data_IF_964804519516
#
_entry.id   IF_964804519516
#
_cell.length_a   1.000
_cell.length_b   1.000
_cell.length_c   1.000
_cell.angle_alpha   90.00
_cell.angle_beta   90.00
_cell.angle_gamma   90.00
#
_symmetry.space_group_name_H-M   'P 1'
#
loop_
_entity.id
_entity.type
_entity.pdbx_description
1 polymer ?
#
# COMPACT_ATOMS: atom_id res chain seq x y z
N UNK A 1 4.48 -10.08 -3.92
CA UNK A 1 3.71 -10.37 -4.20
C UNK A 1 2.62 -11.39 -4.19
N UNK A 2 1.46 -11.26 -4.21
CA UNK A 2 0.50 -12.49 -3.86
C UNK A 2 0.91 -13.83 -4.87
N UNK A 3 1.07 -14.80 -4.19
CA UNK A 3 1.23 -16.45 -5.12
C UNK A 3 0.25 -15.94 -6.23
N UNK A 4 -1.24 -15.89 -6.44
CA UNK A 4 -1.98 -15.74 -7.58
C UNK A 4 -1.09 -14.86 -8.55
N UNK A 5 -0.44 -14.26 -8.63
CA UNK A 5 0.45 -13.24 -9.56
C UNK A 5 1.22 -14.43 -10.18
N UNK A 6 2.04 -14.75 -9.43
CA UNK A 6 3.14 -16.09 -9.68
C UNK A 6 2.71 -17.45 -10.81
N UNK A 7 0.88 -17.60 -10.36
CA UNK A 7 0.79 -18.68 -10.82
C UNK A 7 0.48 -18.02 -12.22
N UNK A 8 0.31 -17.32 -12.51
CA UNK A 8 -0.57 -16.63 -13.84
C UNK A 8 0.36 -15.34 -14.32
N UNK A 9 2.13 -15.20 -13.84
CA UNK A 9 3.12 -14.42 -14.33
C UNK A 9 3.03 -14.02 -15.94
N UNK A 10 3.37 -14.75 -16.16
CA UNK A 10 3.44 -15.37 -17.92
C UNK A 10 2.04 -14.77 -18.62
N UNK A 11 1.10 -15.74 -17.96
CA UNK A 11 -0.33 -15.78 -19.32
C UNK A 11 -1.01 -14.74 -19.01
N UNK A 12 -1.21 -13.76 -17.87
CA UNK A 12 -1.92 -13.06 -17.13
C UNK A 12 -1.44 -11.33 -17.70
N UNK A 13 -0.07 -11.96 -18.74
CA UNK A 13 0.59 -10.30 -19.26
C UNK A 13 1.18 -9.06 -18.07
N UNK A 14 1.26 -9.70 -16.53
CA UNK A 14 1.77 -9.26 -15.17
C UNK A 14 2.96 -8.97 -15.80
N UNK A 15 4.00 -9.80 -16.34
CA UNK A 15 5.23 -9.56 -16.57
C UNK A 15 5.75 -8.87 -17.80
N UNK A 16 5.01 -7.96 -18.42
CA UNK A 16 4.88 -6.36 -19.32
C UNK A 16 4.18 -5.24 -18.16
N UNK A 17 3.83 -5.35 -17.29
CA UNK A 17 3.50 -4.54 -16.28
C UNK A 17 4.81 -4.11 -14.99
N UNK A 18 4.36 -5.16 -14.63
CA UNK A 18 5.28 -5.33 -13.19
C UNK A 18 6.65 -5.64 -13.25
N UNK A 19 7.44 -4.91 -12.31
CA UNK A 19 8.78 -5.46 -11.75
C UNK A 19 8.41 -6.70 -11.41
N UNK A 20 10.03 -7.99 -11.57
CA UNK A 20 9.67 -9.39 -11.09
C UNK A 20 9.93 -9.37 -9.77
N UNK A 21 9.00 -9.75 -8.48
CA UNK A 21 8.74 -9.33 -7.54
C UNK A 21 10.64 -10.63 -7.07
N UNK A 22 10.48 -10.44 -5.60
CA UNK A 22 11.53 -11.16 -4.85
C UNK A 22 11.03 -12.51 -4.59
N UNK A 23 9.81 -12.56 -4.30
CA UNK A 23 9.10 -13.62 -3.95
C UNK A 23 7.25 -13.66 -4.24
N UNK A 24 6.95 -14.85 -4.49
CA UNK A 24 5.29 -14.61 -4.49
C UNK A 24 4.93 -15.78 -3.46
N UNK A 25 3.95 -14.91 -2.66
CA UNK A 25 3.98 -15.55 -1.52
C UNK A 25 2.25 -15.00 -0.97
N UNK A 26 1.75 -15.94 0.08
CA UNK A 26 0.81 -15.99 0.79
C UNK A 26 0.46 -14.76 1.44
N UNK A 27 1.42 -14.63 1.89
CA UNK A 27 1.61 -13.73 3.09
C UNK A 27 1.84 -12.15 2.40
N UNK A 28 2.14 -11.88 1.48
CA UNK A 28 1.98 -10.74 0.73
C UNK A 28 1.25 -9.54 1.07
N UNK A 29 -0.22 -9.37 2.38
CA UNK A 29 -0.88 -8.83 2.68
C UNK A 29 -0.54 -8.70 3.93
N UNK A 30 0.75 -9.53 4.76
CA UNK A 30 0.81 -9.54 6.09
C UNK A 30 2.43 -10.47 6.24
N UNK A 31 3.44 -9.50 6.38
CA UNK A 31 4.52 -10.16 5.91
C UNK A 31 5.13 -10.29 7.26
N UNK A 32 4.36 -9.78 8.43
CA UNK A 32 5.13 -9.70 9.53
C UNK A 32 4.33 -11.01 10.08
N UNK A 33 3.17 -11.83 9.61
CA UNK A 33 3.35 -13.53 10.41
C UNK A 33 4.39 -14.47 9.66
N UNK A 34 4.80 -14.31 8.89
CA UNK A 34 6.08 -15.29 8.76
C UNK A 34 7.19 -14.39 7.37
N UNK A 35 7.63 -13.36 8.65
CA UNK A 35 8.90 -12.83 8.00
C UNK A 35 9.90 -13.40 7.26
N UNK A 36 10.35 -14.24 7.10
CA UNK A 36 11.26 -15.42 6.02
C UNK A 36 10.27 -15.60 4.60
N UNK A 37 9.61 -15.15 4.48
CA UNK A 37 8.74 -15.25 3.71
C UNK A 37 8.84 -14.79 2.68
N UNK A 38 8.91 -13.11 2.85
CA UNK A 38 8.78 -11.74 2.76
C UNK A 38 9.59 -10.88 2.75
N UNK A 39 10.66 -10.76 1.52
CA UNK A 39 12.02 -10.53 1.44
C UNK A 39 11.40 -8.79 1.41
N UNK A 40 12.81 -8.12 2.24
CA UNK A 40 12.81 -6.70 2.19
C UNK A 40 13.40 -6.10 0.59
N UNK A 41 13.29 -5.04 0.28
CA UNK A 41 14.04 -4.59 -0.46
C UNK A 41 14.46 -3.25 -0.01
N UNK A 42 15.42 -2.59 -1.21
CA UNK A 42 15.94 -1.22 -0.82
C UNK A 42 15.08 -0.93 -1.56
N UNK A 43 14.76 0.83 -1.21
CA UNK A 43 14.50 1.85 -2.31
C UNK A 43 15.07 2.62 -2.73
N UNK A 44 15.04 2.90 -3.62
CA UNK A 44 16.09 3.95 -4.45
C UNK A 44 15.73 5.49 -4.16
N UNK A 45 16.49 6.38 -4.23
CA UNK A 45 15.85 7.78 -3.95
C UNK A 45 15.02 8.49 -2.85
N UNK A 46 14.96 7.96 -1.74
CA UNK A 46 14.40 8.44 -0.71
C UNK A 46 12.79 8.32 -1.04
N UNK A 47 12.29 7.16 -1.51
CA UNK A 47 10.64 7.23 -1.99
C UNK A 47 10.04 6.56 -0.74
N UNK A 48 9.05 6.65 -0.92
CA UNK A 48 7.64 5.74 -0.41
C UNK A 48 7.89 4.15 -0.38
N UNK A 49 7.03 3.61 0.60
CA UNK A 49 7.43 2.29 0.39
C UNK A 49 5.51 2.24 0.21
N UNK A 50 5.16 1.07 -1.27
CA UNK A 50 3.84 1.77 -1.10
C UNK A 50 3.55 0.17 -1.30
N UNK A 51 2.40 -0.24 -1.15
CA UNK A 51 1.19 -1.59 -1.19
C UNK A 51 -0.02 -1.03 -2.03
N UNK A 52 -0.36 -2.29 -2.63
CA UNK A 52 -1.37 -2.04 -3.72
C UNK A 52 -2.12 -3.70 -3.14
N UNK A 53 -3.69 -3.40 -3.53
CA UNK A 53 -4.47 -4.15 -3.33
C UNK A 53 -5.49 -4.19 -4.29
N UNK A 54 -5.94 -4.72 -5.13
CA UNK A 54 -6.40 -5.41 -6.30
C UNK A 54 -7.45 -6.13 -5.98
N UNK A 55 -8.50 -6.03 -6.85
CA UNK A 55 -9.48 -7.27 -6.53
C UNK A 55 -9.69 -7.96 -8.03
N UNK A 56 -9.20 -9.17 -8.00
CA UNK A 56 -8.92 -10.06 -8.80
C UNK A 56 -10.46 -10.11 -9.10
N UNK A 57 -10.10 -10.44 -10.74
CA UNK A 57 -11.82 -10.90 -11.24
C UNK A 57 -12.15 -12.62 -11.60
N UNK A 58 -10.88 -13.11 -10.41
CA UNK A 58 -11.19 -14.84 -11.14
C UNK A 58 -11.10 -15.18 -9.49
N UNK A 59 -12.87 -15.99 -9.60
CA UNK A 59 -13.38 -16.87 -8.50
C UNK A 59 -14.35 -15.81 -6.99
N UNK A 60 -14.83 -16.25 -6.09
CA UNK A 60 -15.47 -15.16 -5.50
C UNK A 60 -14.07 -14.15 -4.39
N UNK A 61 -14.20 -13.11 -5.11
CA UNK A 61 -13.70 -11.54 -4.54
C UNK A 61 -12.41 -11.51 -4.02
N UNK A 62 -11.46 -12.58 -4.80
CA UNK A 62 -9.93 -13.12 -4.37
C UNK A 62 -9.12 -11.58 -4.18
N UNK A 63 -8.32 -11.55 -3.75
CA UNK A 63 -7.63 -10.29 -3.45
C UNK A 63 -5.62 -10.60 -3.48
N UNK A 64 -5.45 -9.59 -4.44
CA UNK A 64 -3.72 -9.86 -5.01
C UNK A 64 -3.30 -8.52 -4.36
N UNK A 65 -2.19 -8.95 -3.59
CA UNK A 65 -1.13 -8.37 -2.97
C UNK A 65 0.03 -7.85 -3.61
N UNK A 66 0.49 -6.25 -3.73
CA UNK A 66 1.88 -6.23 -4.26
C UNK A 66 2.54 -5.21 -3.34
N UNK A 67 3.45 -5.29 -2.98
CA UNK A 67 4.37 -4.64 -2.01
C UNK A 67 5.84 -3.90 -2.64
N UNK A 68 5.82 -3.18 -2.36
CA UNK A 68 7.43 -2.80 -3.01
C UNK A 68 7.77 -1.02 -2.46
N UNK A 69 8.86 -0.20 -3.20
CA UNK A 69 8.78 0.94 -3.69
C UNK A 69 8.38 1.46 -4.18
N UNK A 70 7.50 2.82 -4.55
CA UNK A 70 7.16 3.86 -5.52
C UNK A 70 8.44 3.41 -6.69
N UNK A 71 9.30 3.52 -6.55
CA UNK A 71 10.18 3.54 -7.69
C UNK A 71 10.64 2.13 -8.21
N UNK A 72 10.37 1.12 -7.44
CA UNK A 72 10.30 -0.12 -8.28
C UNK A 72 8.75 -1.09 -8.42
N UNK A 73 7.84 -0.94 -8.69
CA UNK A 73 6.50 -1.39 -8.82
C UNK A 73 6.28 -1.80 -10.31
N UNK A 74 6.77 -0.49 -11.24
CA UNK A 74 5.88 -0.51 -12.38
C UNK A 74 6.97 -0.86 -13.46
N UNK A 75 7.44 -1.60 -14.49
CA UNK A 75 8.58 -1.58 -15.54
C UNK A 75 8.83 -0.11 -16.11
N UNK A 76 7.56 0.41 -15.94
CA UNK A 76 7.32 1.88 -16.68
C UNK A 76 7.60 3.41 -15.61
N UNK A 77 7.66 2.66 -14.21
CA UNK A 77 7.45 3.75 -13.66
C UNK A 77 5.90 3.94 -13.36
N UNK A 78 5.87 4.83 -12.35
CA UNK A 78 4.18 5.41 -11.84
C UNK A 78 3.98 6.75 -12.47
N UNK A 79 3.10 7.16 -12.95
CA UNK A 79 2.39 8.22 -13.46
C UNK A 79 3.01 9.22 -12.31
N UNK A 80 4.09 10.39 -12.76
CA UNK A 80 4.56 11.30 -12.11
C UNK A 80 3.54 12.72 -11.93
N UNK A 81 2.34 12.66 -12.30
CA UNK A 81 1.52 13.59 -12.11
C UNK A 81 0.04 13.46 -11.02
N UNK A 82 0.04 15.15 -10.41
CA UNK A 82 -1.52 14.98 -9.97
C UNK A 82 -1.35 14.11 -8.45
N UNK A 83 -2.25 12.97 -7.88
CA UNK A 83 -2.51 12.29 -7.23
C UNK A 83 -1.84 10.99 -6.91
N UNK A 84 -1.41 10.61 -8.29
CA UNK A 84 -0.37 9.00 -8.38
C UNK A 84 1.22 9.68 -8.08
N UNK A 85 1.24 11.07 -8.49
CA UNK A 85 2.82 11.47 -8.53
C UNK A 85 3.05 11.91 -7.02
N UNK A 86 1.63 12.05 -6.04
CA UNK A 86 1.88 12.44 -4.67
C UNK A 86 2.33 11.22 -4.01
N UNK A 87 2.21 9.87 -4.26
CA UNK A 87 2.38 8.68 -3.47
C UNK A 87 4.19 8.47 -3.60
N UNK A 88 4.62 9.27 -4.55
CA UNK A 88 6.25 9.07 -4.25
C UNK A 88 6.86 9.83 -2.46
N UNK A 89 6.00 10.66 -2.01
CA UNK A 89 6.55 11.64 -1.09
C UNK A 89 5.23 11.90 0.28
N UNK A 90 4.07 11.68 -0.39
CA UNK A 90 3.36 11.90 0.49
C UNK A 90 2.91 10.48 1.45
N UNK A 91 2.19 10.82 2.41
CA UNK A 91 1.10 9.32 3.06
C UNK A 91 -0.02 9.48 3.04
N UNK A 92 -0.89 8.59 2.27
CA UNK A 92 -2.03 8.23 2.22
C UNK A 92 -2.36 6.91 1.48
N UNK A 93 -3.61 6.61 1.66
CA UNK A 93 -4.61 5.35 1.57
C UNK A 93 -5.03 6.35 0.03
N UNK A 94 -5.55 6.04 -1.03
CA UNK A 94 -6.36 6.40 -2.20
C UNK A 94 -6.97 5.03 -3.49
N UNK A 95 -7.94 4.75 -3.64
CA UNK A 95 -8.88 3.94 -4.80
C UNK A 95 -8.25 4.57 -5.82
N UNK A 96 -7.15 4.03 -6.88
CA UNK A 96 -6.75 4.38 -8.01
C UNK A 96 -7.66 3.56 -9.22
N UNK A 97 -7.92 4.14 -10.55
CA UNK A 97 -7.85 3.32 -11.60
C UNK A 97 -6.32 3.31 -12.09
N UNK A 98 -6.61 2.08 -12.48
CA UNK A 98 -4.79 1.76 -12.98
C UNK A 98 -4.78 2.71 -14.16
N UNK A 99 -5.36 2.74 -14.89
CA UNK A 99 -5.28 3.57 -16.29
C UNK A 99 -4.79 5.35 -15.76
N UNK A 100 -5.16 5.34 -14.93
CA UNK A 100 -4.20 6.69 -14.11
C UNK A 100 -2.90 6.80 -13.32
N UNK A 101 -2.56 5.19 -13.13
CA UNK A 101 -1.13 4.83 -12.09
C UNK A 101 0.18 4.47 -13.44
N UNK A 102 -0.85 3.66 -14.44
CA UNK A 102 0.35 3.58 -15.67
C UNK A 102 -0.28 3.67 -16.77
N UNK A 103 0.14 4.33 -17.77
CA UNK A 103 -0.10 4.06 -19.37
C UNK A 103 -0.26 2.69 -19.54
N UNK A 104 -1.52 2.86 -20.34
CA UNK A 104 -2.11 1.64 -20.84
C UNK A 104 -2.82 1.08 -19.70
N UNK A 105 -2.93 0.68 -18.71
CA UNK A 105 -3.56 0.13 -17.38
C UNK A 105 -4.94 0.00 -18.11
N UNK A 106 -5.42 -1.03 -17.14
CA UNK A 106 -6.73 -1.08 -18.02
C UNK A 106 -7.69 -0.85 -16.78
N UNK A 107 -9.03 -0.12 -16.75
CA UNK A 107 -9.39 0.20 -15.74
C UNK A 107 -10.41 -0.84 -15.01
N UNK A 108 -9.69 -0.73 -13.40
CA UNK A 108 -9.85 -1.97 -12.71
C UNK A 108 -9.08 -0.85 -11.53
N UNK A 109 -9.88 -0.93 -10.12
CA UNK A 109 -10.22 -0.17 -9.08
C UNK A 109 -8.82 -0.74 -8.11
N UNK A 110 -7.80 -0.24 -7.67
CA UNK A 110 -6.99 -0.41 -7.17
C UNK A 110 -6.98 0.16 -5.73
N UNK A 111 -7.07 -0.36 -4.73
CA UNK A 111 -6.58 0.25 -3.69
C UNK A 111 -4.91 0.62 -3.52
N UNK A 112 -4.07 1.85 -3.34
CA UNK A 112 -3.02 2.33 -3.21
C UNK A 112 -2.00 2.83 -2.35
N UNK A 113 -1.82 2.58 -0.63
CA UNK A 113 -1.38 2.71 0.11
C UNK A 113 0.18 3.20 -0.27
N UNK A 114 0.27 4.75 0.51
CA UNK A 114 1.95 5.26 0.43
C UNK A 114 1.84 5.56 2.15
N UNK A 115 3.45 5.21 2.40
CA UNK A 115 4.24 5.78 3.17
C UNK A 115 5.57 5.72 3.42
N UNK A 116 6.08 6.72 4.61
CA UNK A 116 7.14 6.97 4.38
C UNK A 116 8.11 6.01 5.52
N UNK A 117 9.05 5.53 5.76
CA UNK A 117 10.21 5.23 6.87
C UNK A 117 10.63 3.52 6.57
N UNK A 118 10.98 2.83 7.12
CA UNK A 118 11.73 1.29 6.67
C UNK A 118 10.68 0.27 7.29
N UNK A 119 10.06 -0.32 6.03
CA UNK A 119 9.66 -1.59 6.42
C UNK A 119 7.98 -1.05 6.89
N UNK A 120 7.66 -0.13 6.16
CA UNK A 120 6.48 0.91 6.86
C UNK A 120 5.02 0.58 6.48
N UNK A 121 5.14 -0.31 5.09
CA UNK A 121 3.98 -0.80 4.47
C UNK A 121 3.67 -2.18 4.60
N UNK A 122 4.87 -3.15 5.93
CA UNK A 122 4.85 -4.41 6.82
C UNK A 122 3.24 -4.49 7.09
N UNK A 123 2.42 -3.34 7.99
CA UNK A 123 1.59 -3.57 8.88
C UNK A 123 0.40 -3.77 7.91
N UNK A 124 -0.61 -4.76 7.69
CA UNK A 124 -1.82 -4.63 7.07
C UNK A 124 -2.90 -3.46 7.60
N UNK A 125 -2.98 -2.39 6.58
CA UNK A 125 -3.94 -1.46 6.87
C UNK A 125 -5.18 -1.85 7.22
N UNK A 126 -5.44 -2.64 8.60
CA UNK A 126 -6.78 -2.20 8.64
C UNK A 126 -7.27 -0.70 8.53
N UNK A 127 -7.95 -0.08 7.76
CA UNK A 127 -8.82 1.36 8.13
C UNK A 127 -8.94 1.66 9.34
N UNK A 128 -7.71 2.23 9.60
CA UNK A 128 -8.00 2.88 11.01
C UNK A 128 -9.15 3.41 10.94
N UNK A 129 -10.32 3.58 11.17
CA UNK A 129 -11.18 4.08 12.00
C UNK A 129 -10.21 5.38 12.82
N UNK A 130 -9.94 6.23 12.68
CA UNK A 130 -9.33 7.42 13.44
C UNK A 130 -9.78 7.05 15.05
N UNK A 131 -9.59 6.46 15.89
CA UNK A 131 -10.44 6.19 16.96
C UNK A 131 -10.68 7.62 17.62
N UNK A 132 -12.07 7.60 17.60
CA UNK A 132 -12.72 8.68 18.22
C UNK A 132 -12.39 8.91 19.73
N UNK A 133 -11.96 7.56 20.63
CA UNK A 133 -11.38 7.29 21.49
C UNK A 133 -9.86 7.97 22.03
N UNK A 134 -9.04 8.50 20.80
CA UNK A 134 -7.95 9.50 20.75
C UNK A 134 -8.26 11.28 20.84
N UNK A 135 -9.11 11.55 20.22
CA UNK A 135 -9.61 12.41 20.45
C UNK A 135 -10.83 13.14 21.53
N UNK A 136 -11.54 12.27 21.90
CA UNK A 136 -12.04 12.08 23.42
C UNK A 136 -11.15 12.65 24.88
N UNK A 137 -10.33 11.39 24.28
CA UNK A 137 -9.21 11.72 25.61
C UNK A 137 -8.57 12.76 25.84
N UNK A 138 -8.26 13.34 24.80
CA UNK A 138 -7.59 14.49 24.83
C UNK A 138 -8.34 16.16 24.94
N UNK A 139 -9.55 15.39 24.81
CA UNK A 139 -10.78 16.91 25.60
C UNK A 139 -10.99 17.17 26.98
N UNK A 140 -10.91 15.32 27.67
CA UNK A 140 -11.35 15.02 28.41
C UNK A 140 -9.68 15.20 29.39
N UNK A 141 -8.97 15.08 29.00
CA UNK A 141 -7.41 16.07 29.75
C UNK A 141 -7.61 17.39 29.41
N UNK A 142 -7.98 18.04 28.45
CA UNK A 142 -8.11 19.31 28.44
C UNK A 142 -9.31 20.09 29.28
N UNK A 143 -10.31 19.53 29.44
CA UNK A 143 -11.15 19.62 30.54
C UNK A 143 -10.98 19.45 31.87
N UNK A 144 -9.82 18.77 32.34
CA UNK A 144 -9.48 18.54 33.40
C UNK A 144 -8.43 19.70 34.05
N UNK A 145 -7.65 20.05 33.14
CA UNK A 145 -6.63 20.90 33.02
C UNK A 145 -7.15 21.92 33.22
N UNK A 146 -8.18 22.49 32.30
CA UNK A 146 -8.87 24.05 31.95
C UNK A 146 -9.75 23.98 33.83
N UNK A 147 -10.28 22.92 33.89
CA UNK A 147 -10.73 22.91 35.35
C UNK A 147 -9.65 23.03 36.77
N UNK A 148 -8.35 22.41 36.80
CA UNK A 148 -7.83 22.39 37.90
C UNK A 148 -7.15 23.61 37.92
N UNK A 149 -6.81 24.67 36.66
CA UNK A 149 -6.12 25.78 36.62
C UNK A 149 -7.04 27.31 36.48
N UNK A 150 -8.31 27.11 36.72
CA UNK A 150 -9.40 27.74 37.25
C UNK A 150 -9.98 27.58 38.41
N UNK A 151 -9.43 27.43 39.48
CA UNK A 151 -9.64 27.39 40.77
C UNK A 151 -8.35 27.70 41.61
#
# INVERSE_FOLDING_TARGET
MSRYYGATWQFAGYSRIYMEPRSFTDYCSNPNIRGADVPFVFCDGSTNCISIEENLKIGIGAQGFIRGCWSSIFLWGFNRTGTVGALRNREFCYNFNLSQVIAGGKPFESQICSCGGNLCNGNSYSSSNFSTKCIILLSINYMIFSYIFRI
#
